data_IF_677826735866
#
_entry.id   IF_677826735866
#
_cell.length_a   1.000
_cell.length_b   1.000
_cell.length_c   1.000
_cell.angle_alpha   90.00
_cell.angle_beta   90.00
_cell.angle_gamma   90.00
#
_symmetry.space_group_name_H-M   'P 1'
#
loop_
_entity.id
_entity.type
_entity.pdbx_description
1 polymer ?
#
# COMPACT_ATOMS: atom_id res chain seq x y z
N UNK A 1 -4.59 -22.80 7.30
CA UNK A 1 -3.84 -21.98 6.19
C UNK A 1 -2.28 -21.96 6.73
N UNK A 2 -1.57 -22.08 8.26
CA UNK A 2 -0.41 -21.41 7.69
C UNK A 2 0.39 -23.63 7.98
N UNK A 3 -0.43 -24.07 8.95
CA UNK A 3 0.00 -25.30 9.07
C UNK A 3 0.20 -26.29 7.21
N UNK A 4 -0.68 -25.68 6.80
CA UNK A 4 -0.78 -26.26 5.51
C UNK A 4 -0.08 -25.84 4.63
N UNK A 5 0.88 -24.30 4.64
CA UNK A 5 1.45 -23.99 3.77
C UNK A 5 2.47 -24.33 3.81
N UNK A 6 3.39 -24.69 4.97
CA UNK A 6 4.85 -24.50 5.16
C UNK A 6 5.09 -25.95 4.43
N UNK A 7 4.42 -27.20 4.86
CA UNK A 7 4.85 -28.08 3.58
C UNK A 7 4.84 -28.35 2.09
N UNK A 8 3.86 -27.15 1.90
CA UNK A 8 4.24 -27.02 -0.02
C UNK A 8 5.01 -26.38 0.34
N UNK A 9 5.42 -25.54 0.32
CA UNK A 9 6.76 -24.50 0.46
C UNK A 9 8.24 -25.53 0.57
N UNK A 10 8.02 -26.30 1.22
CA UNK A 10 9.09 -27.66 1.82
C UNK A 10 9.70 -28.42 0.36
N UNK A 11 8.43 -28.58 -0.62
CA UNK A 11 8.41 -29.07 -1.63
C UNK A 11 9.08 -28.06 -3.11
N UNK A 12 8.81 -27.17 -2.39
CA UNK A 12 9.04 -25.89 -3.89
C UNK A 12 10.89 -25.61 -3.58
N UNK A 13 10.98 -25.64 -2.17
CA UNK A 13 12.18 -24.59 -1.98
C UNK A 13 12.88 -25.90 -0.95
N UNK A 14 14.31 -27.00 -1.34
CA UNK A 14 14.40 -27.67 -0.32
C UNK A 14 14.33 -27.07 1.32
N UNK A 15 14.10 -27.60 2.22
CA UNK A 15 14.56 -27.06 3.97
C UNK A 15 13.69 -26.21 4.28
N UNK A 16 12.52 -25.39 3.41
CA UNK A 16 11.84 -24.46 4.22
C UNK A 16 10.76 -24.77 4.79
N UNK A 17 10.31 -25.98 5.28
CA UNK A 17 10.01 -26.58 6.57
C UNK A 17 10.99 -26.96 7.52
N UNK A 18 12.14 -26.88 7.62
CA UNK A 18 12.83 -27.56 8.39
C UNK A 18 12.52 -27.59 10.24
N UNK A 19 12.43 -28.95 10.78
CA UNK A 19 11.85 -28.38 12.14
C UNK A 19 12.26 -27.50 13.15
N UNK A 20 13.38 -27.70 12.92
CA UNK A 20 14.39 -26.42 13.28
C UNK A 20 14.50 -24.93 13.14
N UNK A 21 13.34 -24.96 12.24
CA UNK A 21 13.32 -23.41 11.60
C UNK A 21 12.68 -22.72 12.52
N UNK A 22 12.55 -21.58 13.00
CA UNK A 22 11.95 -20.54 14.16
C UNK A 22 11.25 -19.76 13.52
N UNK A 23 10.18 -20.14 14.03
CA UNK A 23 8.94 -18.95 13.94
C UNK A 23 8.72 -17.89 14.70
N UNK A 24 8.75 -16.78 14.38
CA UNK A 24 9.05 -15.52 15.59
C UNK A 24 8.22 -14.24 15.56
N UNK A 25 7.21 -14.34 16.82
CA UNK A 25 6.89 -13.36 17.06
C UNK A 25 5.31 -13.61 16.52
N UNK A 26 4.57 -12.09 16.34
CA UNK A 26 3.17 -12.29 15.29
C UNK A 26 3.45 -11.07 13.82
N UNK A 27 3.60 -10.79 12.99
CA UNK A 27 3.64 -10.08 11.88
C UNK A 27 2.73 -9.52 11.39
N UNK A 28 1.85 -8.08 11.83
CA UNK A 28 0.59 -7.59 12.25
C UNK A 28 0.56 -6.04 11.60
N UNK A 29 1.71 -5.66 10.67
CA UNK A 29 1.55 -4.48 10.04
C UNK A 29 1.96 -4.72 8.78
N UNK A 30 1.44 -5.57 7.86
CA UNK A 30 1.83 -5.69 6.67
C UNK A 30 1.11 -5.01 5.62
N UNK A 31 0.06 -3.92 5.73
CA UNK A 31 -0.33 -2.97 5.36
C UNK A 31 -1.20 -1.92 5.94
N UNK A 32 -1.58 -0.83 5.92
CA UNK A 32 -2.51 -0.03 6.39
C UNK A 32 -3.89 -0.65 6.94
N UNK A 33 -4.19 -1.03 8.09
CA UNK A 33 -5.56 -1.62 8.33
C UNK A 33 -7.24 -0.37 7.82
N UNK A 34 -6.34 1.05 7.07
CA UNK A 34 -7.55 1.37 6.73
C UNK A 34 -7.72 1.74 5.67
N UNK A 35 -8.33 2.61 4.93
CA UNK A 35 -8.66 3.54 3.97
C UNK A 35 -9.22 4.53 3.88
N UNK A 36 -7.95 5.54 3.48
CA UNK A 36 -8.61 6.88 3.70
C UNK A 36 -9.10 7.78 2.06
N UNK A 37 -10.76 7.06 2.21
CA UNK A 37 -10.94 7.43 0.73
C UNK A 37 -11.00 9.15 -0.09
N UNK A 38 -10.52 9.18 -1.19
CA UNK A 38 -9.78 9.91 -2.47
C UNK A 38 -10.29 9.85 -3.44
N UNK A 39 -10.94 11.07 -4.16
CA UNK A 39 -11.62 10.42 -5.61
C UNK A 39 -10.37 10.58 -6.84
N UNK A 40 -10.93 10.07 -7.97
CA UNK A 40 -9.81 10.65 -8.96
C UNK A 40 -9.01 11.71 -9.07
N UNK A 41 -8.87 12.97 -8.55
CA UNK A 41 -8.42 13.89 -8.20
C UNK A 41 -7.17 14.32 -7.24
N UNK A 42 -7.22 12.72 -6.39
CA UNK A 42 -6.39 12.57 -5.36
C UNK A 42 -7.05 13.19 -3.98
N UNK A 43 -8.16 13.90 -3.78
CA UNK A 43 -8.72 14.70 -2.70
C UNK A 43 -9.44 14.07 -2.01
N UNK A 44 -9.38 14.08 -0.47
CA UNK A 44 -10.42 13.11 -0.08
C UNK A 44 -11.78 13.54 -0.43
N UNK A 45 -12.90 12.62 0.19
CA UNK A 45 -14.19 12.40 -0.56
C UNK A 45 -14.80 13.53 -0.15
N UNK A 46 -14.97 13.91 1.05
CA UNK A 46 -15.31 14.82 2.44
C UNK A 46 -14.84 16.01 2.80
N UNK A 47 -13.11 16.44 2.51
CA UNK A 47 -12.46 17.27 2.73
C UNK A 47 -11.55 17.56 1.38
N UNK A 48 -11.90 18.68 0.71
CA UNK A 48 -11.14 19.24 -0.19
C UNK A 48 -10.03 20.11 0.38
N UNK A 49 -9.06 19.94 -0.32
CA UNK A 49 -7.45 20.70 0.07
C UNK A 49 -6.44 19.32 0.68
N UNK A 50 -7.62 18.10 1.37
CA UNK A 50 -6.97 16.92 1.62
C UNK A 50 -6.57 16.17 0.81
N UNK A 51 -5.22 15.69 0.78
CA UNK A 51 -4.82 14.35 -0.29
C UNK A 51 -3.93 13.35 0.37
N UNK A 52 -4.81 12.28 0.75
CA UNK A 52 -4.27 11.27 1.19
C UNK A 52 -3.66 10.38 0.15
N UNK A 53 -2.36 9.61 0.65
CA UNK A 53 -1.35 8.95 0.08
C UNK A 53 -0.75 7.95 0.80
N UNK A 54 0.23 7.29 -0.07
CA UNK A 54 1.40 6.33 0.24
C UNK A 54 0.05 5.26 1.31
N UNK A 55 1.13 4.43 1.88
CA UNK A 55 0.54 3.24 2.66
C UNK A 55 -0.28 3.63 3.47
N UNK A 56 0.01 4.44 4.47
CA UNK A 56 -0.93 4.80 5.80
C UNK A 56 -2.38 5.19 5.27
N UNK A 57 -2.56 5.32 3.46
CA UNK A 57 -3.49 5.82 3.53
C UNK A 57 -4.44 4.95 2.60
N UNK A 58 -3.81 3.59 2.71
CA UNK A 58 -3.75 2.56 2.00
C UNK A 58 -4.16 2.80 0.42
N UNK A 59 -3.16 3.11 0.19
CA UNK A 59 -2.83 3.33 -1.66
C UNK A 59 -1.81 2.91 -2.39
N UNK A 60 -0.81 2.23 -1.39
CA UNK A 60 0.66 1.75 -1.38
C UNK A 60 0.64 0.29 -0.64
N UNK A 61 1.83 -0.01 -0.70
CA UNK A 61 2.14 -1.29 0.08
C UNK A 61 3.90 -1.88 -0.01
N UNK A 62 4.59 -1.13 -0.35
CA UNK A 62 5.93 -0.87 -0.17
C UNK A 62 6.61 0.36 -1.01
N UNK A 63 7.77 0.49 -0.82
CA UNK A 63 8.45 1.90 -1.00
C UNK A 63 8.09 2.50 -1.95
N UNK A 64 8.89 1.72 -3.36
CA UNK A 64 8.28 1.80 -4.48
C UNK A 64 6.75 2.64 -5.13
N UNK A 65 5.84 1.43 -5.09
CA UNK A 65 4.60 2.28 -5.17
C UNK A 65 4.06 3.36 -4.13
N UNK A 66 4.71 3.52 -2.67
CA UNK A 66 4.39 4.88 -2.16
C UNK A 66 5.13 5.76 -2.67
N UNK A 67 6.44 5.68 -2.99
CA UNK A 67 7.05 6.96 -4.33
C UNK A 67 6.29 7.35 -5.49
N UNK A 68 5.58 6.08 -5.61
CA UNK A 68 4.87 6.62 -7.51
C UNK A 68 3.46 6.93 -6.71
N UNK A 69 2.58 7.01 -5.52
CA UNK A 69 1.77 7.78 -5.27
C UNK A 69 2.01 8.67 -4.74
N UNK A 70 3.39 9.11 -4.17
CA UNK A 70 3.60 10.90 -3.66
C UNK A 70 4.06 11.31 -4.85
N UNK A 71 4.35 10.72 -5.72
CA UNK A 71 5.09 11.78 -7.18
C UNK A 71 3.59 11.99 -7.62
N UNK A 72 2.28 10.87 -7.73
CA UNK A 72 1.05 11.20 -8.23
C UNK A 72 -0.19 12.30 -7.69
N UNK A 73 0.27 12.27 -6.47
CA UNK A 73 -0.52 12.90 -5.34
C UNK A 73 0.05 14.39 -5.83
N UNK A 74 1.93 14.23 -5.43
CA UNK A 74 1.95 16.14 -5.45
C UNK A 74 1.99 16.21 -6.69
N UNK A 75 1.93 15.86 -8.12
CA UNK A 75 1.41 16.13 -9.35
C UNK A 75 -0.15 16.97 -9.12
N UNK A 76 -0.99 16.20 -8.36
CA UNK A 76 -2.42 16.50 -8.03
C UNK A 76 -2.74 17.54 -7.11
N UNK A 77 -1.84 18.14 -6.60
CA UNK A 77 -1.94 19.49 -5.40
C UNK A 77 -1.36 20.60 -6.39
N UNK A 78 0.01 20.34 -7.08
CA UNK A 78 0.70 21.01 -8.31
C UNK A 78 -0.94 21.73 -9.01
N UNK A 79 -1.54 20.54 -9.69
CA UNK A 79 -2.32 21.31 -10.38
C UNK A 79 -3.57 22.01 -9.33
N UNK A 80 -4.13 21.34 -8.40
CA UNK A 80 -5.00 22.13 -7.86
C UNK A 80 -4.44 23.61 -7.13
N UNK A 81 -3.20 23.32 -6.96
CA UNK A 81 -3.20 25.22 -6.37
C UNK A 81 -3.05 26.15 -7.54
N UNK A 82 -2.61 25.68 -9.00
CA UNK A 82 -2.36 26.18 -10.10
C UNK A 82 -4.35 26.78 -11.31
N UNK A 83 -5.33 26.24 -10.36
CA UNK A 83 -6.38 26.46 -10.67
C UNK A 83 -6.43 25.27 -12.42
N UNK A 84 -5.18 24.39 -12.59
CA UNK A 84 -5.54 23.38 -13.89
C UNK A 84 -6.41 22.71 -13.90
N UNK A 85 -7.62 22.28 -14.89
CA UNK A 85 -8.41 21.25 -14.58
C UNK A 85 -7.98 19.80 -14.84
N UNK A 86 -8.53 18.88 -13.40
CA UNK A 86 -8.20 17.43 -13.21
C UNK A 86 -8.07 17.09 -15.29
N UNK A 87 -6.80 16.29 -15.86
CA UNK A 87 -7.30 16.16 -16.87
C UNK A 87 -7.95 14.35 -16.74
N UNK A 88 -8.83 14.13 -17.38
CA UNK A 88 -9.65 12.87 -17.23
C UNK A 88 -9.04 11.76 -17.71
N UNK A 89 -9.08 10.60 -17.49
CA UNK A 89 -8.08 9.20 -17.88
C UNK A 89 -8.66 9.36 -19.57
#
# INVERSE_FOLDING_TARGET
>A
AMREALPVFGRKIARYDDPDALLTGVETRTSSPIRITRGADFQSLNLAGLFPAGEGAGYAGGILSAAIDGIKVAEAVARAMVGAKAVAP
#
